data_IF_514509133820
#
_entry.id   IF_514509133820
#
_cell.length_a   1.000
_cell.length_b   1.000
_cell.length_c   1.000
_cell.angle_alpha   90.00
_cell.angle_beta   90.00
_cell.angle_gamma   90.00
#
_symmetry.space_group_name_H-M   'P 1'
#
loop_
_entity.id
_entity.type
_entity.pdbx_description
1 polymer ?
#
# COMPACT_ATOMS: atom_id res chain seq x y z
N UNK A 1 -2.00 3.04 25.46
CA UNK A 1 -2.23 4.01 24.05
C UNK A 1 -1.31 2.82 23.33
N UNK A 2 -2.00 2.87 21.87
CA UNK A 2 -1.87 1.86 21.02
C UNK A 2 -0.07 2.16 20.54
N UNK A 3 0.03 1.15 20.49
CA UNK A 3 2.00 1.23 19.74
C UNK A 3 2.23 1.69 18.53
N UNK A 4 1.49 2.63 17.60
CA UNK A 4 1.47 2.61 16.23
C UNK A 4 2.87 2.21 15.57
N UNK A 5 3.29 0.96 15.41
CA UNK A 5 4.24 0.49 14.59
C UNK A 5 4.14 0.96 13.22
N UNK A 6 4.55 1.88 12.66
CA UNK A 6 4.35 2.33 11.88
C UNK A 6 5.55 1.67 10.63
N UNK A 7 5.29 0.25 10.56
CA UNK A 7 6.32 -0.34 9.62
C UNK A 7 6.23 -0.22 8.00
N UNK A 8 7.14 0.47 8.05
CA UNK A 8 7.75 1.11 6.46
C UNK A 8 8.55 0.02 5.76
N UNK A 9 7.73 -0.58 4.90
CA UNK A 9 8.09 -1.21 4.14
C UNK A 9 9.23 -0.55 3.01
N UNK A 10 10.65 -0.03 3.14
CA UNK A 10 10.82 0.29 1.88
C UNK A 10 11.08 -0.65 0.67
N UNK A 11 11.19 -0.07 -0.71
CA UNK A 11 11.59 -0.81 -1.56
C UNK A 11 12.94 -1.05 -1.57
N UNK A 12 13.03 -2.40 -1.89
CA UNK A 12 14.82 -3.29 -2.12
C UNK A 12 15.30 -3.03 -3.12
N UNK A 13 14.28 -2.81 -4.18
CA UNK A 13 15.06 -2.59 -5.57
C UNK A 13 15.30 -1.41 -6.10
N UNK A 14 16.19 -1.06 -6.18
CA UNK A 14 15.97 0.74 -7.16
C UNK A 14 15.32 0.61 -8.55
N UNK A 15 14.52 1.40 -8.56
CA UNK A 15 13.58 1.71 -10.24
C UNK A 15 12.20 1.10 -10.16
N UNK A 16 11.52 0.08 -9.03
CA UNK A 16 11.00 -0.28 -8.98
C UNK A 16 9.78 0.73 -8.70
N UNK A 17 10.04 1.70 -8.21
CA UNK A 17 9.10 2.98 -7.99
C UNK A 17 7.61 2.96 -8.40
N UNK A 18 8.05 3.12 -10.25
CA UNK A 18 6.91 3.55 -10.71
C UNK A 18 6.27 2.63 -11.10
N UNK A 19 6.63 1.22 -11.34
CA UNK A 19 5.79 -0.11 -12.00
C UNK A 19 4.89 -0.36 -10.48
N UNK A 20 5.31 -0.66 -8.67
CA UNK A 20 4.79 -0.31 -7.79
C UNK A 20 4.04 0.42 -7.69
N UNK A 21 4.02 1.79 -7.85
CA UNK A 21 3.04 2.96 -7.72
C UNK A 21 1.49 2.48 -9.30
N UNK A 22 2.17 2.16 -9.92
CA UNK A 22 0.93 1.84 -11.19
C UNK A 22 0.03 0.50 -10.54
N UNK A 23 0.75 -0.66 -10.28
CA UNK A 23 0.28 -1.46 -9.20
C UNK A 23 -0.52 -1.22 -8.03
N UNK A 24 -0.24 -0.03 -6.95
CA UNK A 24 -0.93 0.22 -6.14
C UNK A 24 -2.28 1.26 -6.73
N UNK A 25 -2.71 1.48 -7.28
CA UNK A 25 -3.30 2.08 -8.20
C UNK A 25 -4.90 1.27 -8.58
N UNK A 26 -3.77 -0.18 -9.05
CA UNK A 26 -5.09 -1.21 -9.81
C UNK A 26 -5.67 -1.80 -8.74
N UNK A 27 -4.70 -2.13 -7.77
CA UNK A 27 -5.53 -3.05 -6.84
C UNK A 27 -6.66 -2.30 -5.46
N UNK A 28 -6.05 -0.84 -5.75
CA UNK A 28 -6.81 0.32 -5.16
C UNK A 28 -8.26 0.22 -5.88
N UNK A 29 -8.08 0.41 -7.28
CA UNK A 29 -9.45 0.21 -8.01
C UNK A 29 -10.28 -0.79 -7.90
N UNK A 30 -9.54 -2.43 -8.02
CA UNK A 30 -9.94 -3.52 -7.66
C UNK A 30 -10.57 -3.90 -6.60
N UNK A 31 -10.00 -2.78 -5.52
CA UNK A 31 -10.75 -3.15 -3.33
C UNK A 31 -11.60 -2.33 -3.65
N UNK A 32 -12.36 -1.45 -4.20
CA UNK A 32 -12.87 0.40 -4.38
C UNK A 32 -12.47 1.07 -3.14
N UNK A 33 -10.81 1.07 -3.03
CA UNK A 33 -10.59 1.90 -2.03
C UNK A 33 -10.28 3.21 -2.20
N UNK A 34 -10.21 4.41 -1.53
CA UNK A 34 -9.70 5.73 -2.27
C UNK A 34 -8.29 5.88 -1.41
N UNK A 35 -7.14 5.84 -1.78
CA UNK A 35 -6.19 5.61 -1.01
C UNK A 35 -6.17 7.17 -0.29
N UNK A 36 -5.77 7.51 0.77
CA UNK A 36 -5.38 8.92 1.06
C UNK A 36 -5.60 9.27 2.76
N UNK A 37 -5.15 9.83 3.75
CA UNK A 37 -5.26 10.42 4.68
C UNK A 37 -6.30 10.49 5.24
N UNK A 38 -7.37 10.54 4.81
CA UNK A 38 -8.63 10.49 5.17
C UNK A 38 -9.36 8.82 5.18
N UNK A 39 -8.64 8.22 4.79
CA UNK A 39 -9.12 6.46 4.73
C UNK A 39 -8.35 5.71 5.81
N UNK A 40 -9.10 4.73 5.94
CA UNK A 40 -8.96 4.22 6.96
C UNK A 40 -7.32 3.47 7.37
N UNK A 41 -6.72 3.55 8.47
CA UNK A 41 -5.66 2.11 8.16
C UNK A 41 -5.99 1.20 7.75
N UNK A 42 -6.89 0.72 8.12
CA UNK A 42 -6.73 -0.81 7.22
C UNK A 42 -7.22 -0.31 5.63
N UNK A 43 -8.07 0.40 5.35
CA UNK A 43 -8.60 -0.08 3.73
C UNK A 43 -6.56 0.66 3.26
N UNK A 44 -6.43 1.59 3.64
CA UNK A 44 -4.46 1.49 3.24
C UNK A 44 -3.75 0.61 3.31
N UNK A 45 -3.98 -0.26 4.23
CA UNK A 45 -3.15 -1.60 4.55
C UNK A 45 -3.47 -2.10 3.84
N UNK A 46 -4.68 -2.54 3.93
CA UNK A 46 -5.30 -3.78 2.45
C UNK A 46 -4.70 -3.40 1.52
N UNK A 47 -4.22 -2.49 0.05
CA UNK A 47 -3.68 -1.63 -0.38
C UNK A 47 -2.41 -2.34 -0.69
N UNK A 48 -1.30 -2.07 0.47
CA UNK A 48 -0.11 -2.33 0.69
C UNK A 48 0.19 -3.76 0.62
N UNK A 49 -0.75 -4.48 1.83
CA UNK A 49 -0.72 -6.25 1.85
C UNK A 49 -0.69 -6.99 0.48
N UNK A 50 -1.19 -6.04 -0.17
CA UNK A 50 -1.64 -7.42 -1.68
C UNK A 50 -0.45 -7.01 -2.66
N UNK A 51 0.19 -5.74 -2.43
CA UNK A 51 1.03 -5.96 -3.50
C UNK A 51 2.64 -6.80 -2.79
N UNK A 52 2.36 -6.48 -1.57
CA UNK A 52 3.67 -7.71 -0.95
C UNK A 52 3.40 -8.99 -1.17
N UNK A 53 2.33 -9.12 -1.64
CA UNK A 53 1.40 -10.27 -1.84
C UNK A 53 1.63 -11.20 -2.96
N UNK A 54 1.99 -9.76 -3.94
CA UNK A 54 1.98 -9.71 -5.16
C UNK A 54 3.53 -10.20 -5.73
N UNK A 55 4.85 -9.27 -4.76
CA UNK A 55 6.24 -9.62 -4.95
C UNK A 55 6.45 -10.69 -4.44
#
# INVERSE_FOLDING_TARGET
MANNNRSSNKLLVPGVHEAVNQMKYEIAQEFGVQLGPEASSRANGSVGGEITKRL
#
